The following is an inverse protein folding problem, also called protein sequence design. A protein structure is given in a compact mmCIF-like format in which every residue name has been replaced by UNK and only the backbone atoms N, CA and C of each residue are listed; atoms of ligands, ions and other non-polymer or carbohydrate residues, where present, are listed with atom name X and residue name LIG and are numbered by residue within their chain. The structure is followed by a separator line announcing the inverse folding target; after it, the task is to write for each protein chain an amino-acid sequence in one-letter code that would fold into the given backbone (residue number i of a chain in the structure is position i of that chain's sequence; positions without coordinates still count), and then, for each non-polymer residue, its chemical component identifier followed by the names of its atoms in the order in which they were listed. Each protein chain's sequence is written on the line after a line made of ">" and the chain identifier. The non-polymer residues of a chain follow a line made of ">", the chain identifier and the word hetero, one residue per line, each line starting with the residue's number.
data_IF_211178624032
#
_entry.id   IF_211178624032
#
_cell.length_a   1.000
_cell.length_b   1.000
_cell.length_c   1.000
_cell.angle_alpha   90.00
_cell.angle_beta   90.00
_cell.angle_gamma   90.00
#
_symmetry.space_group_name_H-M   'P 1'
#
loop_
_entity.id
_entity.type
_entity.pdbx_description
1 polymer ?
#
# COMPACT_ATOMS: atom_id res chain seq x y z
N UNK A 1 1.47 -0.24 -18.52
CA UNK A 1 1.21 0.41 -17.59
C UNK A 1 -0.23 0.03 -17.66
N UNK A 2 -1.17 -0.94 -16.70
CA UNK A 2 -2.46 -1.15 -16.39
C UNK A 2 -2.69 0.27 -15.50
N UNK A 3 -4.25 0.62 -16.26
CA UNK A 3 -4.90 1.66 -15.40
C UNK A 3 -6.11 0.98 -14.39
N UNK A 4 -6.07 1.37 -12.87
CA UNK A 4 -7.27 0.76 -12.55
C UNK A 4 -8.49 1.11 -12.54
N UNK A 5 -9.74 0.91 -13.13
CA UNK A 5 -10.73 1.15 -13.72
C UNK A 5 -11.28 1.73 -12.18
N UNK A 6 -11.49 1.44 -11.09
CA UNK A 6 -12.05 2.14 -9.68
C UNK A 6 -11.10 3.66 -9.47
N UNK A 7 -9.89 3.16 -9.28
CA UNK A 7 -9.29 4.36 -8.41
C UNK A 7 -8.50 4.92 -9.78
N UNK A 8 -8.63 5.02 -10.94
CA UNK A 8 -7.68 5.42 -11.71
C UNK A 8 -6.33 5.69 -11.56
N UNK A 9 -5.90 5.28 -10.87
CA UNK A 9 -4.08 5.05 -10.65
C UNK A 9 -3.70 3.82 -11.39
N UNK A 10 -2.18 4.03 -11.67
CA UNK A 10 -1.75 3.23 -12.27
C UNK A 10 -1.34 1.70 -11.61
N UNK A 11 -1.58 0.60 -12.16
CA UNK A 11 -1.33 -0.84 -11.22
C UNK A 11 -0.06 -1.62 -11.61
N UNK A 12 0.38 -2.25 -11.05
CA UNK A 12 1.70 -2.31 -10.74
C UNK A 12 1.19 -4.39 -11.12
N UNK A 13 1.86 -4.91 -12.15
CA UNK A 13 1.24 -6.60 -12.21
C UNK A 13 0.61 -7.01 -11.53
N UNK A 14 1.45 -7.08 -9.92
CA UNK A 14 1.27 -7.80 -8.75
C UNK A 14 0.00 -7.32 -8.16
N UNK A 15 -0.39 -6.28 -8.50
CA UNK A 15 -1.47 -5.29 -7.57
C UNK A 15 -2.58 -5.36 -8.64
N UNK A 16 -2.88 -6.19 -9.78
CA UNK A 16 -3.19 -6.49 -10.75
C UNK A 16 -4.62 -7.75 -10.17
N UNK A 17 -5.87 -7.98 -9.67
CA UNK A 17 -6.67 -8.84 -9.86
C UNK A 17 -7.38 -9.27 -10.79
N UNK A 18 -7.80 -8.66 -11.89
CA UNK A 18 -8.92 -8.35 -13.02
C UNK A 18 -8.28 -7.50 -14.21
N UNK A 19 -8.32 -8.58 -15.24
CA UNK A 19 -8.29 -8.17 -16.22
C UNK A 19 -8.98 -8.13 -17.10
N UNK A 20 -9.76 -6.71 -17.40
CA UNK A 20 -10.84 -6.62 -18.56
C UNK A 20 -10.55 -5.82 -20.05
N UNK A 21 -11.46 -5.92 -21.02
CA UNK A 21 -11.08 -6.03 -22.11
C UNK A 21 -10.84 -4.11 -22.26
N UNK A 22 -9.76 -3.72 -22.74
CA UNK A 22 -9.52 -2.63 -23.44
C UNK A 22 -7.96 -1.90 -22.10
N UNK A 23 -7.58 -2.84 -22.14
CA UNK A 23 -6.95 -2.22 -20.50
C UNK A 23 -6.99 -2.06 -19.11
N UNK A 24 -8.49 -2.35 -18.75
CA UNK A 24 -8.98 -1.96 -17.71
C UNK A 24 -8.28 -3.30 -16.66
N UNK A 25 -7.65 -2.44 -15.76
CA UNK A 25 -7.63 -3.71 -14.89
C UNK A 25 -8.36 -3.53 -13.23
N UNK A 26 -8.74 -4.28 -12.24
CA UNK A 26 -8.94 -3.51 -10.97
C UNK A 26 -7.71 -3.83 -10.15
N UNK A 27 -7.36 -3.14 -9.10
CA UNK A 27 -6.38 -3.66 -8.81
C UNK A 27 -6.82 -4.48 -7.43
N UNK A 28 -5.80 -4.78 -6.06
CA UNK A 28 -5.77 -5.51 -5.33
C UNK A 28 -6.75 -4.45 -3.85
N UNK A 29 -6.57 -3.62 -3.99
CA UNK A 29 -6.71 -2.79 -3.17
C UNK A 29 -8.23 -2.29 -3.19
N UNK A 30 -8.96 -2.00 -4.92
CA UNK A 30 -10.26 -1.83 -4.97
C UNK A 30 -10.94 -3.02 -5.10
N UNK A 31 -10.59 -3.96 -5.60
CA UNK A 31 -11.01 -5.46 -5.50
C UNK A 31 -11.00 -5.92 -4.00
N UNK A 32 -10.58 -6.03 -2.88
CA UNK A 32 -10.60 -6.54 -1.46
C UNK A 32 -11.38 -5.30 -0.80
N UNK A 33 -11.70 -3.95 -1.08
CA UNK A 33 -13.18 -3.32 -0.77
C UNK A 33 -14.04 -3.14 -1.34
N UNK A 34 -14.06 -3.49 -2.78
CA UNK A 34 -15.89 -4.04 -3.25
C UNK A 34 -16.13 -5.07 -3.13
N UNK A 35 -15.07 -5.99 -2.86
CA UNK A 35 -15.49 -7.36 -2.28
C UNK A 35 -15.87 -7.76 -0.66
N UNK A 36 -15.42 -6.41 0.30
CA UNK A 36 -15.98 -6.82 1.57
C UNK A 36 -14.63 -7.39 2.16
N UNK A 37 -13.66 -8.08 1.73
CA UNK A 37 -12.97 -8.54 1.90
C UNK A 37 -11.69 -8.28 3.14
N UNK A 38 -11.90 -6.56 2.70
CA UNK A 38 -10.71 -6.02 3.40
C UNK A 38 -11.39 -6.07 5.43
N UNK A 39 -10.72 -6.87 6.09
CA UNK A 39 -11.04 -6.64 7.43
C UNK A 39 -10.44 -5.44 8.06
N UNK A 40 -10.90 -4.66 8.62
CA UNK A 40 -10.18 -3.81 10.08
C UNK A 40 -9.08 -4.16 10.54
N UNK A 41 -7.91 -3.60 10.29
CA UNK A 41 -6.45 -3.65 10.96
C UNK A 41 -6.73 -3.93 12.27
N UNK A 42 -6.52 -4.85 13.30
CA UNK A 42 -6.50 -4.95 14.42
C UNK A 42 -6.14 -3.68 15.25
N UNK A 43 -6.32 -3.19 16.13
CA UNK A 43 -5.64 -1.82 17.09
C UNK A 43 -4.61 -1.98 17.70
N UNK A 44 -3.97 -4.01 18.16
CA UNK A 44 -2.95 -3.93 18.94
C UNK A 44 -2.09 -4.32 17.63
N UNK A 45 -2.37 -4.91 16.44
CA UNK A 45 -1.51 -4.82 15.59
C UNK A 45 -1.20 -3.56 14.48
N UNK A 46 -1.93 -2.51 14.87
CA UNK A 46 -1.91 -1.10 13.93
C UNK A 46 -0.77 -0.39 15.24
N UNK A 47 -1.18 -0.93 16.27
CA UNK A 47 0.07 0.09 17.06
C UNK A 47 1.21 -0.62 16.90
N UNK A 48 1.75 -2.05 16.68
CA UNK A 48 2.79 -2.37 16.65
C UNK A 48 3.03 -1.93 15.62
N UNK A 49 2.52 -1.98 14.43
CA UNK A 49 3.48 -1.53 12.76
C UNK A 49 3.52 -0.03 13.37
N UNK A 50 2.78 0.78 13.90
CA UNK A 50 2.97 2.47 14.16
C UNK A 50 4.32 2.38 15.03
N UNK A 51 4.42 1.67 15.69
CA UNK A 51 6.05 2.16 16.94
C UNK A 51 7.36 1.40 16.24
N UNK A 52 7.01 0.36 15.28
CA UNK A 52 8.10 -0.08 13.86
C UNK A 52 8.28 1.15 13.45
N UNK A 53 7.58 1.45 12.45
CA UNK A 53 7.98 2.63 11.30
C UNK A 53 8.34 3.98 12.12
N UNK A 54 7.66 4.48 13.46
CA UNK A 54 8.85 4.93 14.23
C UNK A 54 10.35 4.76 14.57
N UNK A 55 10.29 4.10 15.26
CA UNK A 55 11.87 3.49 15.61
C UNK A 55 12.55 3.22 13.94
N UNK A 56 11.90 3.39 12.63
CA UNK A 56 12.91 3.12 11.49
C UNK A 56 12.72 4.89 11.28
N UNK A 57 12.17 5.25 11.34
CA UNK A 57 12.39 6.94 11.21
C UNK A 57 12.89 7.74 12.22
N UNK A 58 13.33 6.96 13.04
CA UNK A 58 14.25 7.36 14.02
C UNK A 58 15.43 7.52 13.62
N UNK A 59 15.80 5.96 13.18
CA UNK A 59 17.36 5.53 12.80
C UNK A 59 17.61 6.10 11.62
N UNK A 60 16.63 6.43 10.50
CA UNK A 60 16.13 6.87 9.13
C UNK A 60 17.38 8.38 9.31
N UNK A 61 16.50 8.99 9.79
CA UNK A 61 16.38 10.38 10.80
C UNK A 61 17.97 10.38 11.44
N UNK A 62 18.57 9.88 12.20
CA UNK A 62 19.74 9.62 13.01
C UNK A 62 21.22 9.40 11.72
N UNK A 63 21.01 8.41 10.99
CA UNK A 63 21.90 8.12 9.76
C UNK A 63 21.96 9.29 9.00
N UNK A 64 20.99 9.70 8.55
CA UNK A 64 20.77 11.31 7.44
C UNK A 64 21.53 12.49 8.33
N UNK A 65 21.53 12.50 9.66
CA UNK A 65 22.12 13.54 10.29
C UNK A 65 23.61 13.30 10.32
N UNK A 66 23.87 11.90 10.76
CA UNK A 66 25.17 11.52 10.99
C UNK A 66 26.10 11.66 9.40
N UNK A 67 25.14 11.76 8.10
CA UNK A 67 25.89 12.03 6.93
C UNK A 67 25.83 13.37 6.43
N UNK A 68 25.85 14.57 7.09
CA UNK A 68 25.20 15.80 7.16
C UNK A 68 26.40 16.71 7.63
N UNK A 69 27.23 17.22 7.70
CA UNK A 69 28.54 18.14 8.63
C UNK A 69 27.67 19.58 9.18
#
# INVERSE_FOLDING_TARGET
>A
MSICAICRFPAVPDDVVLHGPGRQCVCLHCYLRETGVLRPVPAALRRQVEAVLAAEAERYEAAMNAWWP
#
